data_IF_827199305460
#
_entry.id   IF_827199305460
#
_cell.length_a   1.000
_cell.length_b   1.000
_cell.length_c   1.000
_cell.angle_alpha   90.00
_cell.angle_beta   90.00
_cell.angle_gamma   90.00
#
_symmetry.space_group_name_H-M   'P 1'
#
loop_
_entity.id
_entity.type
_entity.pdbx_description
1 polymer ?
#
# COMPACT_ATOMS: atom_id res chain seq x y z
N UNK A 1 -10.83 6.67 -14.38
CA UNK A 1 -10.28 6.00 -14.95
C UNK A 1 -8.94 5.13 -14.20
N UNK A 2 -8.78 3.86 -14.77
CA UNK A 2 -7.52 3.07 -13.92
C UNK A 2 -6.29 3.91 -13.60
N UNK A 3 -5.59 4.75 -14.69
CA UNK A 3 -4.73 5.21 -14.13
C UNK A 3 -4.76 6.17 -13.67
N UNK A 4 -5.62 6.82 -13.31
CA UNK A 4 -5.92 8.44 -12.23
C UNK A 4 -5.91 8.34 -10.75
N UNK A 5 -5.91 6.16 -10.62
CA UNK A 5 -5.83 5.91 -9.62
C UNK A 5 -4.52 5.30 -9.13
N UNK A 6 -3.79 4.69 -10.45
CA UNK A 6 -2.93 4.13 -10.55
C UNK A 6 -1.35 5.12 -9.88
N UNK A 7 -0.52 4.23 -8.68
CA UNK A 7 0.79 5.09 -8.67
C UNK A 7 2.08 3.75 -8.94
N UNK A 8 2.74 4.42 -9.46
CA UNK A 8 4.08 3.71 -9.69
C UNK A 8 5.56 3.69 -9.25
N UNK A 9 6.54 3.29 -8.67
CA UNK A 9 7.66 3.18 -8.69
C UNK A 9 8.57 2.13 -9.05
N UNK A 10 10.04 2.96 -9.60
CA UNK A 10 10.65 2.14 -10.39
C UNK A 10 12.02 2.38 -9.92
N UNK A 11 12.36 0.55 -9.46
CA UNK A 11 13.74 0.85 -8.90
C UNK A 11 14.61 0.08 -9.32
N UNK A 12 15.80 -0.35 -9.43
CA UNK A 12 16.85 -1.60 -10.42
C UNK A 12 15.92 -2.11 -10.79
N UNK A 13 14.96 -2.17 -12.03
CA UNK A 13 14.72 -2.98 -12.74
C UNK A 13 13.12 -3.67 -12.23
N UNK A 14 12.83 -3.64 -10.89
CA UNK A 14 11.47 -3.68 -10.35
C UNK A 14 10.22 -3.19 -9.78
N UNK A 15 9.37 -3.04 -9.92
CA UNK A 15 8.13 -1.88 -10.66
C UNK A 15 7.24 -2.40 -8.66
N UNK A 16 6.86 -1.42 -8.68
CA UNK A 16 5.64 -1.61 -7.88
C UNK A 16 4.76 -0.82 -8.28
N UNK A 17 3.22 -1.34 -7.75
CA UNK A 17 2.49 -0.33 -8.34
C UNK A 17 1.44 0.13 -6.95
N UNK A 18 0.43 0.74 -6.95
CA UNK A 18 -0.77 1.05 -5.81
C UNK A 18 -1.77 1.48 -6.44
N UNK A 19 -3.23 0.92 -5.80
CA UNK A 19 -4.21 0.97 -6.87
C UNK A 19 -5.31 0.40 -5.90
N UNK A 20 -6.49 0.66 -5.46
CA UNK A 20 -7.80 0.47 -4.92
C UNK A 20 -7.22 -0.40 -3.52
N UNK A 21 -6.16 0.10 -3.06
CA UNK A 21 -5.87 -0.65 -1.31
C UNK A 21 -4.74 -1.82 -1.88
N UNK A 22 -4.53 -2.17 -3.13
CA UNK A 22 -3.49 -3.53 -3.73
C UNK A 22 -2.05 -2.94 -3.59
N UNK A 23 -1.63 -3.84 -3.01
CA UNK A 23 0.38 -3.42 -2.95
C UNK A 23 0.69 -5.08 -4.53
N UNK A 24 1.33 -3.96 -5.50
CA UNK A 24 1.75 -4.81 -6.63
C UNK A 24 3.12 -4.64 -6.74
N UNK A 25 3.72 -6.03 -7.11
CA UNK A 25 5.02 -6.00 -7.91
C UNK A 25 4.84 -6.52 -9.33
N UNK A 26 6.30 -6.13 -10.17
CA UNK A 26 6.32 -6.61 -11.23
C UNK A 26 8.00 -6.96 -11.14
N UNK A 27 8.23 -8.20 -11.88
CA UNK A 27 9.68 -8.12 -12.11
C UNK A 27 10.15 -9.25 -13.10
N UNK A 28 10.94 -9.10 -13.67
CA UNK A 28 11.35 -9.63 -14.56
C UNK A 28 12.23 -10.89 -14.68
N UNK A 29 12.31 -11.79 -15.07
CA UNK A 29 13.20 -12.38 -15.34
C UNK A 29 13.89 -13.25 -16.48
N UNK A 30 15.25 -13.61 -16.32
CA UNK A 30 16.16 -14.09 -17.44
C UNK A 30 15.93 -15.85 -17.98
N UNK A 31 14.86 -16.18 -17.06
CA UNK A 31 14.35 -17.78 -17.56
C UNK A 31 13.37 -17.84 -19.15
N UNK A 32 13.71 -18.68 -19.80
CA UNK A 32 12.63 -18.61 -20.89
C UNK A 32 11.42 -18.87 -20.41
N UNK A 33 10.13 -18.48 -21.19
CA UNK A 33 8.77 -19.28 -20.64
C UNK A 33 8.59 -20.57 -21.48
N UNK A 34 9.03 -21.26 -20.60
CA UNK A 34 9.49 -23.06 -20.60
C UNK A 34 9.10 -23.23 -19.90
N UNK A 35 8.74 -24.61 -19.17
CA UNK A 35 8.64 -25.67 -18.42
C UNK A 35 9.64 -25.60 -17.34
N UNK A 36 11.03 -25.67 -17.79
CA UNK A 36 12.37 -25.51 -16.66
C UNK A 36 12.14 -23.98 -16.13
N UNK A 37 12.15 -22.93 -17.18
CA UNK A 37 11.91 -21.59 -16.35
C UNK A 37 10.68 -21.23 -15.69
N UNK A 38 9.99 -21.70 -15.94
CA UNK A 38 8.46 -21.55 -14.91
C UNK A 38 8.87 -22.23 -13.24
N UNK A 39 9.21 -23.49 -13.50
CA UNK A 39 10.07 -24.40 -12.44
C UNK A 39 10.83 -23.70 -11.41
N UNK A 40 11.29 -22.99 -11.85
CA UNK A 40 12.39 -22.06 -11.70
C UNK A 40 11.47 -20.75 -11.17
N UNK A 41 11.01 -20.32 -11.55
CA UNK A 41 10.22 -18.81 -11.25
C UNK A 41 9.04 -19.33 -10.11
N UNK A 42 8.30 -20.04 -10.89
CA UNK A 42 7.57 -20.76 -9.61
C UNK A 42 8.41 -21.28 -7.73
N UNK A 43 9.29 -21.84 -8.00
CA UNK A 43 9.41 -22.17 -6.62
C UNK A 43 10.24 -20.78 -5.72
N UNK A 44 10.39 -19.93 -6.59
CA UNK A 44 11.35 -18.20 -5.92
C UNK A 44 9.84 -17.81 -5.46
N UNK A 45 8.57 -18.33 -5.99
CA UNK A 45 7.14 -17.42 -5.26
C UNK A 45 6.59 -18.53 -4.33
N UNK A 46 7.32 -19.60 -3.99
CA UNK A 46 6.67 -20.63 -3.57
C UNK A 46 5.80 -21.55 -3.91
N UNK A 47 5.56 -21.43 -5.19
CA UNK A 47 4.11 -21.91 -5.77
C UNK A 47 4.51 -23.64 -6.21
N UNK A 48 3.95 -24.62 -5.76
CA UNK A 48 4.29 -25.90 -5.28
C UNK A 48 3.36 -26.36 -6.43
N UNK A 49 3.60 -27.75 -6.35
CA UNK A 49 2.49 -28.69 -7.64
C UNK A 49 1.53 -28.94 -7.35
N UNK A 50 1.13 -28.64 -5.95
CA UNK A 50 -0.17 -28.47 -5.34
C UNK A 50 -1.28 -27.17 -5.88
N UNK A 51 -0.23 -25.87 -6.00
CA UNK A 51 -0.81 -24.75 -6.12
C UNK A 51 -1.40 -25.08 -7.46
N UNK A 52 -3.03 -24.83 -7.57
CA UNK A 52 -3.53 -24.98 -9.01
C UNK A 52 -3.52 -23.65 -9.70
N UNK A 53 -2.65 -24.28 -11.26
CA UNK A 53 -2.23 -23.00 -12.24
C UNK A 53 -3.48 -23.27 -13.16
N UNK A 54 -3.84 -21.92 -13.67
CA UNK A 54 -4.90 -21.48 -15.01
C UNK A 54 -4.21 -20.75 -16.04
N UNK A 55 -4.57 -21.33 -16.83
CA UNK A 55 -4.11 -20.19 -17.87
C UNK A 55 -5.85 -19.16 -18.03
N UNK A 56 -5.23 -17.61 -18.47
CA UNK A 56 -5.82 -16.61 -18.22
C UNK A 56 -6.29 -16.27 -19.46
N UNK A 57 -7.26 -16.23 -20.30
CA UNK A 57 -7.72 -15.85 -22.01
C UNK A 57 -7.78 -14.55 -21.76
N UNK A 58 -7.83 -14.14 -20.75
CA UNK A 58 -8.03 -12.63 -20.66
C UNK A 58 -6.95 -11.30 -20.92
N UNK A 59 -5.42 -12.42 -20.36
CA UNK A 59 -3.77 -11.99 -20.65
C UNK A 59 -3.57 -12.27 -22.28
N UNK A 60 -2.93 -11.34 -22.83
CA UNK A 60 -2.63 -10.35 -24.33
C UNK A 60 -1.38 -11.95 -24.55
N UNK A 61 -1.45 -12.47 -23.86
CA UNK A 61 0.04 -13.14 -24.35
C UNK A 61 -0.11 -14.65 -23.52
N UNK A 62 0.89 -15.94 -23.37
CA UNK A 62 1.13 -17.10 -22.69
C UNK A 62 1.29 -16.55 -21.41
N UNK A 63 0.60 -17.17 -20.48
CA UNK A 63 0.78 -16.69 -19.23
C UNK A 63 0.38 -18.98 -18.15
N UNK A 64 0.36 -18.17 -16.76
CA UNK A 64 -0.12 -18.50 -15.72
C UNK A 64 -0.26 -18.12 -14.84
N UNK A 65 -2.06 -18.45 -14.17
CA UNK A 65 -2.58 -17.25 -12.92
C UNK A 65 -2.45 -18.29 -11.87
N UNK A 66 -2.29 -18.18 -10.85
CA UNK A 66 -1.84 -19.22 -9.35
C UNK A 66 -2.67 -17.62 -8.51
N UNK A 67 -3.16 -18.64 -7.41
CA UNK A 67 -4.08 -17.91 -5.79
C UNK A 67 -3.37 -18.28 -5.17
N UNK A 68 -3.02 -17.58 -3.87
CA UNK A 68 -2.84 -18.11 -2.72
C UNK A 68 -3.37 -17.49 -1.75
N UNK A 69 -4.19 -18.13 -0.50
CA UNK A 69 -4.60 -17.15 0.45
C UNK A 69 -3.77 -17.31 1.72
N UNK A 70 -3.46 -16.14 2.25
CA UNK A 70 -2.65 -16.58 3.58
C UNK A 70 -3.29 -16.24 4.54
N UNK A 71 -3.64 -16.28 5.85
CA UNK A 71 -4.22 -15.52 7.23
C UNK A 71 -3.40 -14.39 7.61
N UNK A 72 -3.88 -13.14 7.51
CA UNK A 72 -3.44 -12.33 8.18
C UNK A 72 -2.98 -12.14 9.73
N UNK A 73 -4.18 -12.34 10.19
CA UNK A 73 -4.91 -12.18 11.27
C UNK A 73 -6.46 -12.24 11.51
N UNK A 74 -7.05 -12.80 12.31
CA UNK A 74 -8.21 -12.75 13.05
C UNK A 74 -9.25 -13.69 11.75
N UNK A 75 -10.12 -12.85 11.07
CA UNK A 75 -10.91 -13.48 10.03
C UNK A 75 -10.35 -12.69 8.48
N UNK A 76 -9.26 -11.96 9.01
CA UNK A 76 -8.77 -11.29 7.67
C UNK A 76 -7.64 -12.11 6.67
N UNK A 77 -7.89 -12.45 5.76
CA UNK A 77 -6.99 -13.51 4.19
C UNK A 77 -6.30 -12.08 3.95
N UNK A 78 -5.81 -12.51 3.57
CA UNK A 78 -4.93 -11.65 2.47
C UNK A 78 -4.74 -12.69 0.97
N UNK A 79 -5.11 -12.05 -0.03
CA UNK A 79 -5.31 -12.77 -1.20
C UNK A 79 -4.02 -12.47 -1.82
N UNK A 80 -3.36 -13.63 -2.77
CA UNK A 80 -2.02 -13.27 -3.30
C UNK A 80 -2.07 -14.13 -4.77
N UNK A 81 -2.59 -13.51 -5.71
CA UNK A 81 -2.58 -13.31 -7.39
C UNK A 81 -1.37 -13.18 -8.05
N UNK A 82 -1.20 -14.22 -8.45
CA UNK A 82 0.52 -14.11 -9.56
C UNK A 82 0.09 -14.67 -11.14
N UNK A 83 0.29 -13.45 -11.72
CA UNK A 83 0.55 -13.78 -13.18
C UNK A 83 2.17 -14.02 -13.42
N UNK A 84 2.59 -14.99 -14.08
CA UNK A 84 3.50 -15.17 -14.51
C UNK A 84 2.80 -15.65 -16.38
N UNK A 85 3.58 -14.39 -16.61
CA UNK A 85 3.64 -14.22 -18.16
C UNK A 85 4.61 -14.10 -18.93
N UNK A 86 4.74 -14.38 -20.24
CA UNK A 86 5.79 -14.42 -21.52
C UNK A 86 5.66 -12.92 -21.98
N UNK A 87 6.86 -12.13 -21.21
CA UNK A 87 7.31 -11.37 -22.29
C UNK A 87 7.91 -10.97 -23.90
N UNK A 88 8.10 -9.74 -23.91
CA UNK A 88 8.42 -9.63 -25.25
C UNK A 88 9.86 -10.41 -25.54
N UNK A 89 10.80 -10.73 -24.88
CA UNK A 89 11.52 -10.93 -25.24
C UNK A 89 11.75 -12.68 -24.42
N UNK A 90 10.32 -13.00 -24.73
CA UNK A 90 9.97 -14.64 -24.41
C UNK A 90 10.75 -15.27 -22.99
N UNK A 91 11.22 -14.50 -22.38
CA UNK A 91 10.93 -14.59 -20.85
C UNK A 91 10.08 -14.74 -19.83
N UNK A 92 10.03 -14.98 -18.68
CA UNK A 92 8.76 -14.69 -17.90
C UNK A 92 9.38 -13.46 -16.94
N UNK A 93 8.21 -12.68 -17.31
CA UNK A 93 7.84 -11.77 -15.78
C UNK A 93 6.38 -12.29 -15.09
N UNK A 94 6.35 -11.79 -13.67
CA UNK A 94 5.84 -12.17 -12.75
C UNK A 94 5.36 -10.90 -11.96
N UNK A 95 3.66 -10.25 -12.24
CA UNK A 95 2.95 -9.35 -11.62
C UNK A 95 2.14 -10.17 -10.41
N UNK A 96 2.25 -9.41 -9.70
CA UNK A 96 1.97 -10.19 -8.07
C UNK A 96 1.19 -9.27 -7.76
N UNK A 97 -0.02 -9.79 -7.09
CA UNK A 97 -1.46 -8.31 -6.60
C UNK A 97 -1.44 -9.18 -5.15
N UNK A 98 -1.41 -8.25 -4.01
CA UNK A 98 -1.24 -8.18 -2.93
C UNK A 98 -2.65 -7.37 -2.51
N UNK A 99 -3.62 -8.18 -1.96
CA UNK A 99 -4.92 -7.45 -0.86
C UNK A 99 -5.22 -8.18 -0.44
N UNK A 100 -5.75 -7.33 1.07
CA UNK A 100 -6.49 -8.00 1.97
C UNK A 100 -8.17 -8.16 1.54
N UNK A 101 -8.76 -9.45 1.48
CA UNK A 101 -10.17 -9.96 1.47
C UNK A 101 -9.72 -9.75 -0.03
N UNK A 102 -11.35 -9.05 -0.74
CA UNK A 102 -12.31 -8.89 -1.80
C UNK A 102 -11.12 -8.17 -2.74
N UNK A 103 -11.12 -9.17 -3.54
CA UNK A 103 -10.26 -8.43 -5.09
C UNK A 103 -10.82 -8.24 -6.50
N UNK A 104 -10.25 -7.39 -7.29
CA UNK A 104 -11.13 -7.02 -8.56
C UNK A 104 -10.36 -7.93 -9.73
N UNK A 105 -10.47 -8.35 -10.15
CA UNK A 105 -10.12 -9.76 -11.19
C UNK A 105 -9.71 -8.57 -12.97
N UNK A 106 -10.84 -7.67 -13.14
CA UNK A 106 -11.12 -7.18 -14.09
C UNK A 106 -9.93 -6.20 -14.30
N UNK A 107 -9.98 -4.85 -12.99
CA UNK A 107 -8.79 -4.51 -12.64
C UNK A 107 -7.82 -4.93 -12.91
N UNK A 108 -7.23 -6.40 -12.31
CA UNK A 108 -5.97 -6.97 -12.21
C UNK A 108 -5.40 -7.54 -13.62
N UNK A 109 -6.55 -7.81 -14.21
CA UNK A 109 -5.73 -8.06 -15.72
C UNK A 109 -6.05 -6.95 -16.78
N UNK A 110 -6.70 -6.23 -16.73
CA UNK A 110 -6.48 -4.37 -17.47
C UNK A 110 -5.32 -4.05 -17.01
N UNK A 111 -4.89 -4.41 -15.81
CA UNK A 111 -3.30 -3.32 -15.47
C UNK A 111 -2.28 -4.37 -16.03
N UNK A 112 -2.35 -5.98 -15.90
CA UNK A 112 -1.79 -6.79 -16.55
C UNK A 112 -1.18 -6.66 -17.52
N UNK A 113 -2.40 -6.39 -18.90
CA UNK A 113 -1.84 -6.49 -20.28
C UNK A 113 -1.28 -4.85 -20.31
N UNK A 114 -2.02 -3.64 -19.80
CA UNK A 114 -1.33 -2.54 -19.60
C UNK A 114 0.22 -2.58 -18.96
N UNK A 115 0.47 -3.28 -18.27
CA UNK A 115 2.10 -3.55 -18.01
C UNK A 115 3.04 -4.28 -19.20
N UNK A 116 1.97 -5.40 -19.97
CA UNK A 116 2.84 -6.10 -20.84
C UNK A 116 3.29 -5.11 -22.11
N UNK A 117 2.24 -4.42 -22.43
CA UNK A 117 1.72 -3.40 -23.41
C UNK A 117 3.08 -2.12 -23.17
N UNK A 118 3.21 -1.16 -22.18
CA UNK A 118 4.02 -0.41 -21.64
C UNK A 118 3.23 1.26 -22.14
N UNK A 119 1.92 0.71 -21.53
CA UNK A 119 0.97 1.55 -21.80
C UNK A 119 0.78 2.27 -20.25
N UNK A 120 1.12 2.45 -19.53
CA UNK A 120 1.06 3.29 -18.20
C UNK A 120 2.13 4.57 -18.55
N UNK A 121 1.21 5.77 -18.17
CA UNK A 121 2.22 6.70 -18.31
C UNK A 121 3.24 7.42 -17.70
N UNK A 122 3.98 8.40 -17.95
CA UNK A 122 5.05 8.42 -17.07
C UNK A 122 4.73 9.40 -16.05
N UNK A 123 3.47 9.95 -15.70
CA UNK A 123 2.84 11.25 -15.30
C UNK A 123 2.49 9.98 -13.76
N UNK A 124 2.24 9.16 -13.17
CA UNK A 124 2.00 7.59 -12.80
C UNK A 124 3.24 7.66 -12.51
N UNK A 125 4.24 7.91 -12.05
CA UNK A 125 5.61 7.48 -11.84
C UNK A 125 6.13 8.22 -10.08
N UNK A 126 6.43 7.59 -9.64
CA UNK A 126 6.57 8.53 -8.54
C UNK A 126 8.13 8.78 -8.33
N UNK A 127 9.24 9.87 -7.97
CA UNK A 127 10.62 9.52 -7.80
C UNK A 127 10.84 8.48 -6.59
N UNK A 128 12.09 8.02 -7.05
CA UNK A 128 12.64 6.99 -6.02
C UNK A 128 12.92 7.96 -4.68
N UNK A 129 13.27 9.10 -4.60
CA UNK A 129 13.48 10.09 -3.40
C UNK A 129 12.20 10.22 -3.08
N UNK A 130 11.15 10.59 -2.04
CA UNK A 130 9.92 11.59 -1.97
C UNK A 130 10.34 12.66 -1.83
N UNK A 131 11.51 13.60 -2.43
CA UNK A 131 11.11 14.92 -2.22
C UNK A 131 9.79 15.80 -2.58
N UNK A 132 9.37 15.27 -3.53
CA UNK A 132 7.78 15.96 -3.77
C UNK A 132 6.62 13.95 -3.87
N UNK A 133 6.19 14.39 -3.41
CA UNK A 133 4.92 12.98 -3.55
C UNK A 133 3.53 13.71 -4.48
N UNK A 134 2.77 13.07 -4.66
CA UNK A 134 1.57 13.03 -5.51
C UNK A 134 0.55 12.68 -4.63
N UNK A 135 -0.07 13.85 -4.09
CA UNK A 135 -1.23 12.56 -3.05
C UNK A 135 -2.91 13.32 -3.46
N UNK A 136 -3.28 12.36 -4.28
CA UNK A 136 -4.40 12.63 -4.91
C UNK A 136 -4.92 13.66 -5.70
N UNK A 137 -3.60 14.06 -6.54
CA UNK A 137 -3.60 15.16 -7.17
C UNK A 137 -3.05 16.41 -7.05
N UNK A 138 -2.57 16.26 -5.88
CA UNK A 138 -2.40 17.73 -5.04
C UNK A 138 -0.12 16.71 -4.58
N UNK A 139 0.58 18.06 -5.46
CA UNK A 139 1.70 17.71 -4.92
C UNK A 139 2.47 18.68 -3.66
N UNK A 140 2.68 17.72 -2.74
CA UNK A 140 3.59 18.10 -1.66
C UNK A 140 5.08 18.17 -1.43
N UNK A 141 5.82 18.96 -1.09
CA UNK A 141 7.61 19.05 -1.07
C UNK A 141 7.62 18.46 0.74
N UNK A 142 8.30 17.22 0.28
CA UNK A 142 8.78 16.83 1.22
C UNK A 142 9.73 17.27 2.09
N UNK A 143 10.65 17.20 3.34
CA UNK A 143 11.95 17.52 3.93
C UNK A 143 12.96 16.44 3.30
N UNK A 144 14.19 16.75 3.11
CA UNK A 144 15.02 15.57 2.69
C UNK A 144 15.48 14.32 3.37
N UNK A 145 15.15 14.30 4.50
CA UNK A 145 15.18 12.73 5.48
C UNK A 145 14.02 12.19 4.95
N UNK A 146 12.73 12.49 4.64
CA UNK A 146 11.72 11.37 4.11
C UNK A 146 12.47 10.46 3.03
N UNK A 147 11.81 9.34 3.24
CA UNK A 147 12.08 7.90 1.62
C UNK A 147 10.72 7.01 2.16
N UNK A 148 10.72 6.43 1.44
CA UNK A 148 9.71 5.49 0.78
C UNK A 148 9.57 4.06 1.78
N UNK A 149 8.60 3.54 2.63
CA UNK A 149 9.13 2.68 3.50
C UNK A 149 7.76 1.60 2.56
N UNK A 150 6.86 1.62 1.66
CA UNK A 150 6.47 0.98 0.54
C UNK A 150 5.84 1.99 -0.53
N UNK A 151 5.28 2.32 -1.27
CA UNK A 151 4.73 2.70 -2.99
C UNK A 151 3.82 3.41 -1.80
N UNK A 152 3.61 4.52 -2.24
CA UNK A 152 2.37 5.59 -1.31
C UNK A 152 2.55 5.59 0.33
N UNK A 153 3.63 4.89 0.38
CA UNK A 153 4.02 4.92 2.34
C UNK A 153 5.26 5.58 2.62
N UNK A 154 4.89 7.16 2.82
CA UNK A 154 6.32 7.86 3.11
C UNK A 154 6.45 8.15 4.50
N UNK A 155 7.62 8.23 5.00
CA UNK A 155 8.17 8.11 6.75
C UNK A 155 9.38 9.04 6.29
N UNK A 156 8.42 9.88 7.39
CA UNK A 156 9.38 11.44 7.77
C UNK A 156 9.86 11.12 9.29
N UNK A 157 10.93 10.72 9.49
CA UNK A 157 11.61 10.99 10.67
C UNK A 157 11.50 11.94 11.60
N UNK A 158 10.79 11.96 12.75
CA UNK A 158 10.23 12.56 13.50
C UNK A 158 9.63 13.51 13.31
N UNK A 159 8.73 13.59 12.04
CA UNK A 159 7.37 14.07 11.64
C UNK A 159 6.38 13.63 11.23
N UNK A 160 6.47 12.28 11.39
CA UNK A 160 5.17 11.50 11.15
C UNK A 160 5.57 10.60 10.01
N UNK A 161 4.39 9.50 9.57
CA UNK A 161 4.32 8.55 8.70
C UNK A 161 2.70 8.64 8.21
N UNK A 162 2.80 8.63 6.61
CA UNK A 162 0.97 8.38 5.55
C UNK A 162 1.09 7.23 4.95
N UNK A 163 0.32 6.02 5.01
CA UNK A 163 -0.04 5.77 3.69
C UNK A 163 -1.16 5.89 3.19
N UNK A 164 -1.46 5.71 2.25
CA UNK A 164 -2.70 6.48 1.24
C UNK A 164 -2.76 5.57 -0.13
N UNK A 165 -4.06 5.39 -0.66
CA UNK A 165 -4.42 4.92 -1.98
C UNK A 165 -5.81 5.51 -2.13
N UNK A 166 -5.83 5.29 -3.46
CA UNK A 166 -6.88 6.06 -4.64
C UNK A 166 -7.95 5.12 -5.14
N UNK A 167 -9.10 4.64 -4.86
CA UNK A 167 -10.14 3.91 -5.03
C UNK A 167 -11.17 4.41 -5.79
N UNK A 168 -11.49 3.27 -6.42
CA UNK A 168 -12.69 3.38 -7.47
C UNK A 168 -14.25 4.21 -7.10
N UNK A 169 -14.24 4.01 -5.71
CA UNK A 169 -15.53 3.96 -4.49
C UNK A 169 -14.83 4.56 -2.98
N UNK A 170 -15.68 5.25 -2.89
CA UNK A 170 -15.29 5.59 -1.39
C UNK A 170 -15.67 4.53 -0.86
N UNK A 171 -16.33 3.76 -1.02
CA UNK A 171 -16.79 2.09 -0.07
C UNK A 171 -15.59 1.39 0.03
N UNK A 172 -15.09 1.22 -1.31
CA UNK A 172 -13.59 0.29 -1.33
C UNK A 172 -12.32 1.11 -0.48
N UNK A 173 -12.47 2.76 0.08
CA UNK A 173 -11.77 3.15 0.63
C UNK A 173 -11.96 3.12 2.37
N UNK A 174 -13.39 3.11 2.09
CA UNK A 174 -13.64 2.55 3.93
C UNK A 174 -13.33 0.99 4.39
N UNK A 175 -13.14 0.89 3.61
CA UNK A 175 -13.05 -1.25 3.67
C UNK A 175 -11.64 -0.90 3.95
N UNK A 176 -10.61 -0.25 2.96
CA UNK A 176 -8.94 -0.56 3.00
C UNK A 176 -9.22 0.15 4.67
N UNK A 177 -9.52 0.82 5.44
CA UNK A 177 -8.80 1.28 6.80
C UNK A 177 -9.51 0.69 7.62
N UNK A 178 -10.79 0.03 7.48
CA UNK A 178 -11.43 -0.58 8.38
C UNK A 178 -10.64 -2.06 8.52
N UNK A 179 -9.93 -2.31 7.31
CA UNK A 179 -9.20 -3.86 7.72
C UNK A 179 -7.35 -3.39 7.85
N UNK A 180 -7.14 -1.92 7.79
CA UNK A 180 -5.99 -1.96 8.35
C UNK A 180 -6.28 -1.69 9.89
N UNK A 181 -7.10 -0.77 10.56
CA UNK A 181 -7.68 -0.66 11.78
C UNK A 181 -8.00 -1.89 12.34
N UNK A 182 -8.52 -2.86 11.92
CA UNK A 182 -8.59 -4.47 12.39
C UNK A 182 -7.35 -4.98 12.24
N UNK A 183 -6.41 -5.29 11.47
CA UNK A 183 -4.98 -5.64 11.87
C UNK A 183 -4.38 -5.31 12.96
N UNK A 184 -4.12 -3.61 12.66
CA UNK A 184 -3.65 -3.06 13.91
C UNK A 184 -4.12 -3.22 15.21
N UNK A 185 -5.83 -3.12 15.40
CA UNK A 185 -5.84 -3.79 17.08
C UNK A 185 -5.58 -5.30 17.35
N UNK A 186 -5.31 -6.30 16.28
CA UNK A 186 -4.86 -7.72 16.34
C UNK A 186 -3.43 -7.60 16.63
N UNK A 187 -2.47 -6.57 16.31
CA UNK A 187 -1.27 -7.01 16.10
C UNK A 187 -0.25 -7.12 17.85
N UNK A 188 0.40 -8.08 17.58
CA UNK A 188 1.15 -8.61 18.97
C UNK A 188 2.28 -7.04 19.35
N UNK A 189 2.54 -7.24 20.12
CA UNK A 189 3.37 -6.91 21.11
C UNK A 189 2.92 -4.94 21.28
N UNK A 190 1.60 -4.77 20.96
CA UNK A 190 0.94 -3.70 21.32
C UNK A 190 -0.10 -3.98 21.91
N UNK A 191 -0.48 -2.51 22.41
CA UNK A 191 -2.52 -2.51 23.13
C UNK A 191 -2.78 -1.28 22.29
N UNK A 192 -4.45 -1.20 22.05
CA UNK A 192 -5.25 -0.16 21.90
C UNK A 192 -5.25 0.74 23.42
N UNK A 193 -4.58 1.75 23.84
CA UNK A 193 -5.03 2.25 24.71
C UNK A 193 -6.31 3.47 24.71
N UNK A 194 -6.49 3.57 23.69
CA UNK A 194 -7.66 5.18 23.20
C UNK A 194 -8.30 4.67 22.24
N UNK A 195 -9.32 5.00 21.67
CA UNK A 195 -10.40 4.63 20.44
C UNK A 195 -11.35 5.45 20.65
N UNK A 196 -11.37 6.51 19.66
CA UNK A 196 -12.46 8.19 19.66
C UNK A 196 -12.65 8.23 18.12
N UNK A 197 -13.66 8.27 17.63
CA UNK A 197 -13.58 9.30 16.28
C UNK A 197 -13.20 10.56 16.65
N UNK A 198 -12.79 11.61 15.73
CA UNK A 198 -12.41 13.13 15.78
C UNK A 198 -12.63 13.58 14.45
N UNK A 199 -13.34 15.29 14.85
CA UNK A 199 -13.60 16.03 13.96
C UNK A 199 -12.42 16.79 13.14
N UNK A 200 -12.21 16.40 11.72
CA UNK A 200 -10.78 16.80 11.40
C UNK A 200 -11.60 17.53 9.94
N UNK A 201 -10.45 18.35 9.78
CA UNK A 201 -10.57 19.10 7.97
C UNK A 201 -9.36 18.39 7.41
N UNK A 202 -9.62 17.40 6.00
CA UNK A 202 -8.55 16.39 5.51
C UNK A 202 -8.63 17.27 3.84
N UNK A 203 -7.91 17.53 3.90
CA UNK A 203 -7.25 17.98 2.94
C UNK A 203 -8.40 19.35 2.08
N UNK A 204 -8.80 19.96 3.12
CA UNK A 204 -9.82 21.08 2.69
C UNK A 204 -11.20 20.85 3.44
N UNK A 205 -11.62 19.49 3.58
CA UNK A 205 -12.74 18.86 3.36
C UNK A 205 -12.99 18.58 5.18
N UNK A 206 -14.03 19.15 5.90
CA UNK A 206 -15.07 18.90 6.63
C UNK A 206 -15.09 16.96 6.84
N UNK A 207 -14.55 16.40 7.50
CA UNK A 207 -15.05 14.40 7.84
C UNK A 207 -14.47 14.52 9.50
N UNK A 208 -14.65 13.30 9.02
CA UNK A 208 -14.01 12.40 10.43
C UNK A 208 -12.76 11.26 10.37
N UNK A 209 -12.13 11.59 11.23
CA UNK A 209 -11.11 10.71 11.34
C UNK A 209 -11.59 9.45 12.42
N UNK A 210 -11.31 8.35 12.33
CA UNK A 210 -10.55 7.31 13.82
C UNK A 210 -9.32 7.20 14.08
N UNK A 211 -9.58 7.63 15.50
CA UNK A 211 -8.17 8.28 16.23
C UNK A 211 -7.88 7.20 16.96
N UNK A 212 -6.87 5.97 16.89
CA UNK A 212 -6.41 4.93 17.78
C UNK A 212 -4.52 5.15 18.56
N UNK A 213 -4.94 5.28 19.73
CA UNK A 213 -3.51 5.25 20.70
C UNK A 213 -3.09 4.19 20.58
N UNK A 214 -1.69 3.55 20.40
CA UNK A 214 -1.28 2.39 20.64
C UNK A 214 0.06 2.43 21.92
N UNK A 215 0.39 1.43 22.65
CA UNK A 215 1.12 1.48 23.39
C UNK A 215 1.75 0.21 23.24
N UNK A 216 3.15 0.10 23.08
CA UNK A 216 3.93 -0.94 22.82
C UNK A 216 3.87 -1.73 24.50
N UNK A 217 3.98 -3.21 24.42
CA UNK A 217 4.19 -4.22 25.25
C UNK A 217 5.31 -5.13 25.44
N UNK A 218 5.72 -5.76 26.16
CA UNK A 218 6.63 -6.54 26.41
C UNK A 218 8.25 -5.82 25.97
N UNK A 219 8.83 -6.91 25.10
CA UNK A 219 10.05 -7.26 24.28
C UNK A 219 10.18 -5.70 23.78
N UNK A 220 9.18 -5.04 22.79
CA UNK A 220 8.92 -4.37 21.99
C UNK A 220 8.70 -3.29 23.08
N UNK A 221 8.13 -3.28 23.97
CA UNK A 221 8.15 -1.99 25.08
C UNK A 221 9.47 -1.71 25.34
N UNK A 222 10.03 -2.48 25.67
CA UNK A 222 11.92 -2.57 26.13
C UNK A 222 12.72 -1.75 25.44
N UNK A 223 12.46 -2.56 24.13
CA UNK A 223 13.09 -2.01 22.72
C UNK A 223 12.95 -0.57 22.42
N UNK A 224 11.67 -0.12 22.46
CA UNK A 224 11.28 1.34 21.99
C UNK A 224 11.63 2.61 23.56
N UNK A 225 11.64 1.96 24.19
CA UNK A 225 12.07 2.36 25.98
C UNK A 225 13.33 2.91 25.73
N UNK A 226 14.08 2.23 24.94
CA UNK A 226 15.76 2.48 24.58
C UNK A 226 15.90 3.97 23.75
N UNK A 227 14.83 4.34 22.51
CA UNK A 227 15.00 5.09 21.96
C UNK A 227 13.89 6.25 22.07
N UNK A 228 13.03 6.20 23.30
CA UNK A 228 11.93 7.08 23.52
C UNK A 228 10.65 7.14 23.42
N UNK A 229 10.49 6.31 22.39
CA UNK A 229 9.05 5.89 21.45
C UNK A 229 8.54 5.07 22.60
N UNK A 230 7.00 5.77 23.09
CA UNK A 230 6.39 4.78 24.13
C UNK A 230 4.60 4.56 23.80
N UNK A 231 4.57 5.96 22.73
CA UNK A 231 2.82 5.32 21.99
C UNK A 231 2.98 5.92 20.64
N UNK A 232 1.90 5.36 19.94
CA UNK A 232 1.79 5.41 18.48
C UNK A 232 0.50 6.04 18.36
N UNK A 233 0.20 7.42 18.01
CA UNK A 233 -1.34 7.54 17.80
C UNK A 233 -1.41 7.63 16.30
N UNK A 234 -2.81 7.13 15.40
CA UNK A 234 -2.70 6.67 14.26
C UNK A 234 -4.14 7.20 13.89
N UNK A 235 -4.22 7.82 12.89
CA UNK A 235 -5.39 8.43 12.43
C UNK A 235 -5.64 7.73 11.10
N UNK A 236 -7.19 7.19 11.09
CA UNK A 236 -7.43 6.25 9.84
C UNK A 236 -8.91 7.31 9.00
N UNK A 237 -8.09 7.76 7.77
CA UNK A 237 -9.30 8.43 7.12
C UNK A 237 -9.76 8.12 5.87
N UNK A 238 -11.37 7.98 5.34
CA UNK A 238 -11.73 7.63 4.28
C UNK A 238 -12.58 9.07 3.60
N UNK A 239 -11.76 9.48 2.26
CA UNK A 239 -12.57 10.42 1.93
C UNK A 239 -12.38 11.02 0.46
N UNK A 240 -13.31 11.84 0.21
CA UNK A 240 -13.33 11.93 -1.43
C UNK A 240 -12.79 13.57 -1.53
N UNK A 241 -11.44 13.41 -2.31
CA UNK A 241 -10.80 14.58 -2.01
C UNK A 241 -10.35 14.90 -3.68
N UNK A 242 -10.97 15.77 -4.08
CA UNK A 242 -10.44 16.39 -5.65
C UNK A 242 -10.56 15.37 -6.75
N UNK A 243 -12.36 15.00 -6.85
CA UNK A 243 -12.90 13.63 -7.28
C UNK A 243 -11.99 12.45 -7.13
N UNK A 244 -11.42 11.93 -6.05
CA UNK A 244 -10.78 10.68 -6.09
C UNK A 244 -11.06 10.18 -4.88
N UNK A 245 -11.56 9.25 -4.33
CA UNK A 245 -11.56 8.40 -3.33
C UNK A 245 -10.15 7.98 -2.72
N UNK A 246 -10.36 8.72 -1.67
CA UNK A 246 -8.55 8.36 -0.73
C UNK A 246 -9.29 7.59 0.50
N UNK A 247 -8.33 6.54 0.75
CA UNK A 247 -7.74 6.08 1.87
C UNK A 247 -6.63 6.26 2.45
N UNK A 248 -6.18 7.34 3.74
CA UNK A 248 -5.42 7.42 3.92
C UNK A 248 -5.08 7.34 5.82
N UNK A 249 -4.26 6.61 5.99
CA UNK A 249 -3.63 5.99 7.13
C UNK A 249 -2.72 7.28 7.51
N UNK A 250 -2.47 7.76 8.76
CA UNK A 250 -1.33 8.54 9.34
C UNK A 250 -1.12 8.28 10.82
N UNK A 251 0.37 8.19 10.87
CA UNK A 251 0.72 8.03 12.69
C UNK A 251 2.10 8.96 12.67
N UNK A 252 2.57 9.05 14.20
CA UNK A 252 3.11 9.50 14.83
C UNK A 252 3.57 8.91 15.87
N UNK A 253 4.59 9.14 16.20
CA UNK A 253 4.96 8.80 17.65
C UNK A 253 5.11 9.74 18.70
N UNK A 254 4.88 9.66 19.91
CA UNK A 254 4.24 10.76 21.01
C UNK A 254 6.02 11.48 21.32
N UNK A 255 7.24 11.14 20.92
CA UNK A 255 8.51 11.84 20.87
C UNK A 255 8.84 12.69 19.51
N UNK A 256 7.40 12.58 18.55
CA UNK A 256 8.39 13.25 17.45
C UNK A 256 7.98 14.75 17.27
N UNK A 257 8.05 15.81 15.81
CA UNK A 257 8.17 17.19 16.58
C UNK A 257 6.58 17.42 16.19
N UNK A 258 5.83 16.69 17.50
CA UNK A 258 4.43 17.79 17.34
C UNK A 258 4.26 18.86 17.68
N UNK A 259 3.50 20.11 16.90
CA UNK A 259 3.22 20.90 16.81
C UNK A 259 2.09 21.28 18.49
N UNK A 260 2.69 22.24 19.09
CA UNK A 260 1.70 22.38 20.39
C UNK A 260 0.29 22.97 20.24
N UNK A 261 0.43 23.93 19.26
CA UNK A 261 -0.98 24.52 18.64
C UNK A 261 -1.96 23.52 17.85
N UNK A 262 -1.22 22.71 17.44
CA UNK A 262 -1.99 21.66 15.95
C UNK A 262 -2.20 20.64 16.62
N UNK A 263 -1.12 19.80 17.43
CA UNK A 263 -1.14 18.68 18.34
C UNK A 263 -0.66 17.60 17.19
N UNK A 264 -0.25 18.30 15.89
CA UNK A 264 0.06 17.22 15.05
C UNK A 264 1.38 17.75 14.22
N UNK A 265 1.99 16.40 13.88
CA UNK A 265 3.58 16.61 13.37
C UNK A 265 3.39 17.18 11.90
N UNK A 266 4.82 17.91 11.32
CA UNK A 266 4.50 18.30 10.07
C UNK A 266 4.16 17.52 8.80
N UNK A 267 4.45 16.35 8.69
CA UNK A 267 3.67 15.77 7.79
C UNK A 267 2.26 15.39 8.37
N UNK A 268 1.55 15.67 8.92
CA UNK A 268 0.24 15.38 9.03
C UNK A 268 -0.64 16.46 9.02
N UNK A 269 0.58 17.66 9.39
CA UNK A 269 -0.70 18.77 9.15
C UNK A 269 -0.61 19.18 7.10
N UNK A 270 0.26 18.86 6.63
CA UNK A 270 0.57 19.27 5.40
C UNK A 270 -1.18 18.73 4.93
N UNK A 271 -1.82 17.54 5.14
CA UNK A 271 -2.77 17.34 4.35
C UNK A 271 -4.40 17.08 5.73
N UNK A 272 -3.82 17.36 7.18
CA UNK A 272 -5.07 17.50 7.92
C UNK A 272 -5.20 18.43 9.47
N UNK A 273 -5.85 19.06 9.77
CA UNK A 273 -5.98 19.85 10.75
C UNK A 273 -7.16 18.96 12.18
N UNK A 274 -7.11 19.39 13.00
CA UNK A 274 -7.77 18.63 14.08
C UNK A 274 -8.86 20.14 14.17
N UNK A 275 -10.12 19.61 14.82
CA UNK A 275 -11.31 20.36 15.32
C UNK A 275 -11.62 20.43 16.59
#
# INVERSE_FOLDING_TARGET
SLLDRLSVLENNGKLWYNIDGYSITSEEFSYPFNEEGLKKVFSKHKISNKDIKTKNSNIHTDNFFVTKNSKIIGDIQQVNNYYFVKNKNNNISVIWFIKARNTDKNMEEELVNMILENKIPKENYSPITPYVINFAGREIKLGGSCYWTALNTVQCPYNGEMNWSIHKDIQDAQNAIDNQLMITKQRKGSEVVAEKMVDVIFEGTPTKAKQVTLKLKGITAALAGMSGGKSLTIYYVAEKVRDRNVSCVMSFWNDDNINPKTKLPPLLEEIMELK
#
